data_IF_245962844793
#
_entry.id   IF_245962844793
#
_cell.length_a   1.000
_cell.length_b   1.000
_cell.length_c   1.000
_cell.angle_alpha   90.00
_cell.angle_beta   90.00
_cell.angle_gamma   90.00
#
_symmetry.space_group_name_H-M   'P 1'
#
loop_
_entity.id
_entity.type
_entity.pdbx_description
1 polymer ?
#
# COMPACT_ATOMS: atom_id res chain seq x y z
N UNK A 1 -8.15 -59.07 -40.96
CA UNK A 1 -7.16 -59.24 -40.16
C UNK A 1 -6.33 -57.90 -40.08
N UNK A 2 -7.21 -56.72 -40.05
CA UNK A 2 -6.60 -54.99 -40.22
C UNK A 2 -7.28 -54.47 -39.40
N UNK A 3 -8.68 -54.71 -38.73
CA UNK A 3 -9.30 -53.75 -37.84
C UNK A 3 -9.23 -53.92 -36.68
N UNK A 4 -8.74 -55.05 -36.10
CA UNK A 4 -8.45 -55.67 -34.74
C UNK A 4 -7.24 -54.98 -34.06
N UNK A 5 -6.21 -54.76 -34.78
CA UNK A 5 -5.03 -54.54 -34.58
C UNK A 5 -4.83 -52.78 -33.71
N UNK A 6 -6.29 -52.04 -34.46
CA UNK A 6 -5.84 -50.24 -34.02
C UNK A 6 -6.87 -50.21 -32.67
N UNK A 7 -7.92 -50.89 -32.48
CA UNK A 7 -8.71 -51.14 -31.00
C UNK A 7 -7.78 -51.25 -29.81
N UNK A 8 -6.85 -52.06 -29.57
CA UNK A 8 -6.19 -52.08 -28.44
C UNK A 8 -5.19 -51.36 -28.56
N UNK A 9 -4.62 -50.54 -29.32
CA UNK A 9 -3.61 -48.80 -29.08
C UNK A 9 -4.67 -48.19 -28.82
N UNK A 10 -5.43 -47.31 -29.19
CA UNK A 10 -6.40 -46.52 -28.56
C UNK A 10 -6.78 -46.83 -27.47
N UNK A 11 -7.11 -47.70 -26.77
CA UNK A 11 -7.10 -48.21 -25.54
C UNK A 11 -6.25 -48.43 -24.33
N UNK A 12 -5.37 -48.44 -24.87
CA UNK A 12 -4.04 -48.27 -23.69
C UNK A 12 -3.49 -46.60 -23.68
N UNK A 13 -3.98 -45.81 -24.66
CA UNK A 13 -3.75 -44.37 -24.54
C UNK A 13 -4.92 -43.69 -23.28
N UNK A 14 -5.66 -44.37 -23.27
CA UNK A 14 -6.45 -43.51 -22.58
C UNK A 14 -6.87 -43.54 -20.96
N UNK A 15 -5.55 -44.42 -20.51
CA UNK A 15 -5.72 -44.37 -18.90
C UNK A 15 -4.42 -43.75 -18.15
N UNK A 16 -3.68 -43.12 -18.96
CA UNK A 16 -2.29 -42.35 -18.58
C UNK A 16 -2.36 -41.00 -18.59
N UNK A 17 -3.16 -39.92 -18.46
CA UNK A 17 -3.72 -39.21 -17.83
C UNK A 17 -4.86 -39.17 -16.20
N UNK A 18 -4.31 -39.73 -15.44
CA UNK A 18 -4.81 -39.44 -14.12
C UNK A 18 -3.22 -38.40 -13.42
N UNK A 19 -3.33 -37.57 -14.14
CA UNK A 19 -1.85 -36.61 -13.39
C UNK A 19 -2.89 -35.82 -12.24
N UNK A 20 -2.91 -36.92 -11.21
CA UNK A 20 -3.28 -36.30 -9.36
C UNK A 20 -1.81 -35.51 -9.39
N UNK A 21 -1.70 -34.39 -9.99
CA UNK A 21 -0.78 -33.53 -9.50
C UNK A 21 -1.66 -32.90 -8.17
N UNK A 22 -1.10 -32.53 -7.30
CA UNK A 22 -1.75 -32.25 -6.12
C UNK A 22 -1.78 -30.66 -6.04
N UNK A 23 -2.52 -29.95 -6.46
CA UNK A 23 -2.84 -28.18 -7.18
C UNK A 23 -2.36 -27.80 -5.92
N UNK A 24 -0.77 -27.06 -5.86
CA UNK A 24 -0.67 -26.34 -4.85
C UNK A 24 -1.64 -25.30 -4.75
N UNK A 25 -1.74 -24.48 -4.01
CA UNK A 25 -2.51 -23.49 -3.04
C UNK A 25 -2.13 -22.35 -3.74
N UNK A 26 -2.82 -21.34 -4.30
CA UNK A 26 -2.30 -20.15 -4.74
C UNK A 26 -1.01 -19.36 -3.82
N UNK A 27 -1.42 -19.72 -2.25
CA UNK A 27 -0.51 -19.30 -1.59
C UNK A 27 0.77 -20.06 -1.72
N UNK A 28 0.52 -20.65 -2.04
CA UNK A 28 2.46 -21.45 -2.34
C UNK A 28 2.95 -20.89 -3.24
N UNK A 29 2.27 -20.49 -4.37
CA UNK A 29 2.93 -20.06 -5.42
C UNK A 29 3.47 -18.27 -5.44
N UNK A 30 2.95 -17.87 -4.55
CA UNK A 30 3.16 -16.56 -3.84
C UNK A 30 4.21 -16.71 -2.73
N UNK A 31 5.48 -17.67 -2.94
CA UNK A 31 6.56 -17.75 -2.05
C UNK A 31 7.61 -16.40 -2.86
N UNK A 32 8.49 -15.27 -1.41
CA UNK A 32 9.72 -15.15 -1.54
C UNK A 32 10.75 -15.72 -2.03
N UNK A 33 11.59 -15.45 -3.22
CA UNK A 33 12.47 -16.16 -3.76
C UNK A 33 13.40 -16.53 -2.33
N UNK A 34 13.76 -17.78 -2.33
CA UNK A 34 14.86 -18.11 -1.18
C UNK A 34 15.93 -17.63 -1.56
N UNK A 35 16.43 -16.64 -0.98
CA UNK A 35 17.98 -16.22 -1.72
C UNK A 35 19.12 -17.33 -1.18
N UNK A 36 19.07 -18.07 0.08
CA UNK A 36 20.48 -18.99 0.43
C UNK A 36 20.23 -19.82 0.82
N UNK A 37 21.26 -20.93 1.24
CA UNK A 37 21.07 -22.28 1.09
C UNK A 37 20.48 -23.01 2.92
N UNK A 38 21.06 -21.84 3.57
CA UNK A 38 20.71 -21.87 5.19
C UNK A 38 19.25 -21.52 5.24
N UNK A 39 18.21 -20.59 4.53
CA UNK A 39 16.76 -20.64 4.59
C UNK A 39 16.56 -21.48 4.25
N UNK A 40 16.42 -22.15 2.90
CA UNK A 40 16.13 -23.54 2.34
C UNK A 40 16.07 -24.72 3.29
N UNK A 41 17.32 -24.82 4.02
CA UNK A 41 17.25 -25.71 5.13
C UNK A 41 16.47 -25.78 5.85
N UNK A 42 16.80 -24.14 6.58
CA UNK A 42 15.54 -23.93 7.69
C UNK A 42 14.24 -24.38 7.23
N UNK A 43 13.51 -23.97 6.06
CA UNK A 43 12.70 -23.80 5.83
C UNK A 43 11.74 -25.38 5.36
N UNK A 44 12.91 -26.29 5.18
CA UNK A 44 12.43 -27.89 4.89
C UNK A 44 12.57 -28.41 6.43
N UNK A 45 13.36 -28.02 7.75
CA UNK A 45 13.39 -28.32 8.77
C UNK A 45 11.86 -28.48 9.03
N UNK A 46 11.23 -26.70 8.77
CA UNK A 46 10.23 -26.68 9.80
C UNK A 46 9.03 -27.42 9.20
N UNK A 47 9.14 -27.37 7.49
CA UNK A 47 7.98 -28.15 7.41
C UNK A 47 7.78 -29.98 7.46
N UNK A 48 9.55 -30.29 7.81
CA UNK A 48 9.07 -31.70 8.46
C UNK A 48 9.11 -31.51 9.94
N UNK A 49 8.74 -30.52 10.83
CA UNK A 49 8.35 -30.60 11.64
C UNK A 49 7.23 -30.55 12.38
N UNK A 50 6.70 -29.67 10.95
CA UNK A 50 5.04 -29.26 11.28
C UNK A 50 4.42 -30.83 11.30
N UNK A 51 3.64 -31.20 12.09
CA UNK A 51 2.51 -32.38 12.22
C UNK A 51 2.14 -32.98 10.57
N UNK A 52 1.35 -33.57 10.17
CA UNK A 52 0.54 -33.65 9.03
C UNK A 52 -0.86 -33.31 8.98
N UNK A 53 -1.19 -32.64 8.54
CA UNK A 53 -2.60 -31.73 8.16
C UNK A 53 -2.12 -30.07 8.56
N UNK A 54 -0.85 -29.95 8.79
CA UNK A 54 -1.02 -28.45 8.88
C UNK A 54 0.19 -27.59 7.55
N UNK A 55 -0.09 -27.02 6.86
CA UNK A 55 0.71 -26.44 6.11
C UNK A 55 0.96 -24.59 6.41
N UNK A 56 2.07 -24.07 5.81
CA UNK A 56 2.37 -22.85 6.07
C UNK A 56 1.74 -21.92 5.98
N UNK A 57 1.24 -21.13 5.93
CA UNK A 57 0.29 -19.75 5.65
C UNK A 57 1.01 -18.36 5.67
N UNK A 58 0.93 -17.54 4.53
CA UNK A 58 0.99 -16.14 4.40
C UNK A 58 0.01 -15.07 4.81
N UNK A 59 0.52 -14.39 5.90
CA UNK A 59 -0.27 -13.34 6.37
C UNK A 59 -0.91 -12.24 5.57
N UNK A 60 -2.12 -11.80 4.85
CA UNK A 60 -1.91 -10.86 4.42
C UNK A 60 -1.27 -9.83 4.25
N UNK A 61 -0.81 -9.51 5.30
CA UNK A 61 0.67 -8.09 5.98
C UNK A 61 1.26 -8.93 5.18
N UNK A 62 1.39 -9.56 3.95
CA UNK A 62 2.88 -9.90 4.04
C UNK A 62 4.41 -8.81 3.81
N UNK A 63 3.89 -7.55 3.72
CA UNK A 63 4.99 -6.36 3.44
C UNK A 63 5.85 -6.41 5.03
N UNK A 64 4.71 -6.77 5.98
CA UNK A 64 5.59 -6.58 7.35
C UNK A 64 5.77 -7.72 7.87
N UNK A 65 5.32 -9.04 7.70
CA UNK A 65 5.87 -9.99 8.53
C UNK A 65 5.92 -11.30 7.40
N UNK A 66 6.98 -12.26 7.58
CA UNK A 66 6.84 -13.13 6.48
C UNK A 66 5.87 -14.60 6.97
N UNK A 67 6.02 -16.16 6.63
CA UNK A 67 5.75 -16.97 6.95
C UNK A 67 6.21 -17.58 7.78
N UNK A 68 7.48 -17.39 7.76
CA UNK A 68 9.07 -17.71 9.02
C UNK A 68 9.03 -16.33 9.46
N UNK A 69 9.07 -16.46 10.79
CA UNK A 69 9.89 -15.15 11.46
C UNK A 69 10.86 -15.17 12.26
N UNK A 70 12.07 -15.05 12.37
CA UNK A 70 12.86 -14.77 13.85
C UNK A 70 12.71 -13.93 14.55
N UNK A 71 12.37 -14.09 15.82
CA UNK A 71 11.98 -12.26 16.47
C UNK A 71 11.76 -12.94 18.00
N UNK A 72 12.78 -12.41 18.62
CA UNK A 72 12.80 -12.58 20.35
C UNK A 72 11.51 -12.25 20.94
N UNK A 73 10.80 -12.83 21.43
CA UNK A 73 9.42 -12.60 21.81
C UNK A 73 9.63 -12.75 23.43
N UNK A 74 10.27 -12.80 24.14
CA UNK A 74 10.22 -12.90 25.49
C UNK A 74 11.32 -11.87 25.94
N UNK A 75 12.30 -11.40 25.16
CA UNK A 75 13.41 -10.77 25.74
C UNK A 75 14.77 -11.33 26.50
N UNK A 76 14.42 -13.00 26.32
CA UNK A 76 16.17 -13.18 26.47
C UNK A 76 17.30 -13.23 25.73
N UNK A 77 17.16 -12.61 24.67
CA UNK A 77 18.61 -12.22 24.15
C UNK A 77 18.29 -13.34 22.87
N UNK A 78 17.78 -14.13 23.07
CA UNK A 78 17.72 -15.32 21.24
C UNK A 78 16.63 -15.18 21.18
N UNK A 79 16.70 -15.35 19.55
CA UNK A 79 15.33 -14.99 18.58
C UNK A 79 14.58 -16.75 18.91
N UNK A 80 13.17 -17.02 19.24
CA UNK A 80 12.50 -17.41 18.73
C UNK A 80 12.23 -17.55 16.99
N UNK A 81 11.53 -18.55 16.55
CA UNK A 81 11.26 -18.93 14.99
C UNK A 81 9.41 -18.83 15.42
N UNK A 82 9.06 -17.82 14.74
CA UNK A 82 7.07 -17.92 14.91
C UNK A 82 6.73 -18.39 13.09
N UNK A 83 5.93 -19.28 12.91
CA UNK A 83 5.86 -19.86 11.92
C UNK A 83 4.13 -19.85 11.44
N UNK A 84 3.54 -19.08 11.01
CA UNK A 84 2.00 -18.80 10.73
C UNK A 84 1.70 -20.27 9.72
N UNK A 85 0.58 -20.55 10.23
CA UNK A 85 0.39 -22.04 9.77
C UNK A 85 -1.59 -22.21 9.69
N UNK A 86 -1.89 -23.12 8.96
CA UNK A 86 -3.07 -23.13 8.51
C UNK A 86 -3.57 -24.97 8.63
N UNK A 87 -4.34 -25.48 9.22
CA UNK A 87 -5.13 -26.32 9.42
C UNK A 87 -6.11 -26.69 8.67
N UNK A 88 -6.08 -27.29 7.35
CA UNK A 88 -7.27 -27.60 6.65
C UNK A 88 -7.70 -28.65 6.85
N UNK A 89 -9.32 -29.10 6.87
CA UNK A 89 -9.81 -30.12 7.49
C UNK A 89 -10.94 -30.52 5.97
N UNK A 90 -10.12 -31.27 5.72
CA UNK A 90 -10.83 -31.76 4.09
C UNK A 90 -12.65 -32.46 4.65
N UNK A 91 -13.03 -32.99 5.38
CA UNK A 91 -13.84 -33.48 5.79
C UNK A 91 -14.87 -32.55 6.76
N UNK A 92 -14.66 -31.68 7.56
CA UNK A 92 -15.13 -30.21 8.07
C UNK A 92 -15.17 -28.76 7.35
N UNK A 93 -15.87 -28.06 7.82
CA UNK A 93 -16.30 -26.45 7.14
C UNK A 93 -14.88 -26.09 8.24
N UNK A 94 -14.14 -26.70 9.19
CA UNK A 94 -13.70 -26.24 10.26
C UNK A 94 -12.44 -26.24 10.15
N UNK A 95 -12.08 -24.99 9.15
CA UNK A 95 -10.42 -24.52 9.58
C UNK A 95 -9.83 -24.19 10.13
N UNK A 96 -8.79 -24.40 10.84
CA UNK A 96 -7.70 -23.26 11.31
C UNK A 96 -6.95 -22.81 11.58
N UNK A 97 -6.96 -22.09 11.45
CA UNK A 97 -5.37 -20.96 11.41
C UNK A 97 -4.40 -20.70 12.97
N UNK A 98 -3.64 -20.29 12.86
CA UNK A 98 -2.51 -19.57 14.20
C UNK A 98 -1.32 -19.40 13.41
N UNK A 99 -0.12 -19.91 14.52
CA UNK A 99 1.00 -20.01 14.24
C UNK A 99 1.62 -21.04 15.62
N UNK A 100 2.81 -21.42 15.24
CA UNK A 100 3.84 -22.62 16.29
C UNK A 100 5.17 -21.45 16.53
N UNK A 101 5.50 -21.62 17.70
CA UNK A 101 6.81 -20.97 18.38
C UNK A 101 7.48 -21.61 18.31
N UNK A 102 8.65 -22.08 17.98
CA UNK A 102 9.82 -23.08 18.10
C UNK A 102 11.58 -22.36 18.32
N UNK A 103 11.63 -23.19 18.98
CA UNK A 103 13.57 -22.94 19.19
C UNK A 103 14.28 -22.75 17.70
N UNK A 104 15.43 -21.63 17.72
CA UNK A 104 16.40 -21.11 16.64
C UNK A 104 16.51 -22.28 15.74
N UNK A 105 16.90 -23.37 16.19
CA UNK A 105 16.97 -24.16 15.09
C UNK A 105 16.02 -24.70 14.05
N UNK A 106 14.59 -24.20 14.76
CA UNK A 106 13.58 -24.77 13.49
C UNK A 106 13.15 -26.35 13.51
N UNK A 107 13.58 -27.17 14.81
CA UNK A 107 13.57 -28.33 14.74
C UNK A 107 12.24 -28.87 15.96
N UNK A 108 12.22 -28.05 16.88
CA UNK A 108 11.52 -28.06 18.34
C UNK A 108 10.78 -26.89 17.96
N UNK A 109 9.39 -27.44 18.49
CA UNK A 109 8.30 -26.61 18.15
C UNK A 109 8.30 -26.58 19.97
N UNK A 110 8.01 -25.30 20.44
CA UNK A 110 8.09 -25.25 22.07
C UNK A 110 6.51 -25.58 22.24
N UNK A 111 5.69 -24.37 21.38
CA UNK A 111 4.36 -24.46 21.82
C UNK A 111 3.45 -23.92 20.27
N UNK A 112 2.07 -23.83 20.39
CA UNK A 112 1.10 -23.73 18.94
C UNK A 112 -0.09 -23.44 19.29
N UNK A 113 -0.69 -22.07 18.78
CA UNK A 113 -2.06 -21.73 19.29
C UNK A 113 -2.65 -22.63 17.51
N UNK A 114 -3.46 -22.51 17.76
CA UNK A 114 -5.07 -22.38 16.54
C UNK A 114 -6.43 -22.15 16.74
N UNK A 115 -6.78 -21.14 15.92
CA UNK A 115 -8.34 -20.85 16.02
C UNK A 115 -8.82 -21.21 15.20
N UNK A 116 -10.24 -21.22 15.27
CA UNK A 116 -11.45 -21.47 14.23
C UNK A 116 -11.09 -20.08 13.31
N UNK A 117 -10.64 -20.43 11.83
CA UNK A 117 -10.30 -19.67 10.88
C UNK A 117 -9.77 -20.05 9.31
N UNK A 118 -9.92 -19.60 8.00
CA UNK A 118 -9.65 -19.60 7.53
C UNK A 118 -8.60 -18.63 6.57
N UNK A 119 -8.51 -17.46 7.17
CA UNK A 119 -6.98 -16.95 6.32
C UNK A 119 -6.69 -15.91 8.01
N UNK A 120 -4.91 -15.60 7.76
CA UNK A 120 -5.05 -14.78 8.71
C UNK A 120 -4.54 -12.99 7.98
N UNK A 121 -5.83 -11.95 8.55
CA UNK A 121 -5.69 -10.75 8.03
C UNK A 121 -4.48 -9.93 8.59
N UNK A 122 -4.20 -10.54 9.44
CA UNK A 122 -2.76 -9.58 9.81
C UNK A 122 -2.30 -10.40 11.02
N UNK A 123 -0.81 -10.28 11.22
CA UNK A 123 -0.27 -10.78 12.72
C UNK A 123 0.85 -10.26 12.22
N UNK A 124 1.58 -9.30 13.76
CA UNK A 124 2.48 -9.13 13.79
C UNK A 124 3.27 -9.10 15.42
N UNK A 125 4.41 -8.54 15.87
CA UNK A 125 4.73 -8.52 17.05
C UNK A 125 5.82 -7.32 17.37
N UNK A 126 5.15 -7.08 18.76
CA UNK A 126 4.98 -5.55 19.83
C UNK A 126 5.61 -5.32 20.82
N UNK A 127 5.98 -4.73 21.26
CA UNK A 127 6.29 -4.97 23.07
C UNK A 127 5.36 -3.50 23.19
N UNK A 128 3.87 -4.21 23.64
CA UNK A 128 2.92 -3.10 23.69
C UNK A 128 2.93 -2.14 24.91
N UNK A 129 3.06 -2.59 25.93
CA UNK A 129 2.90 -2.36 26.86
C UNK A 129 4.38 -1.45 28.08
N UNK A 130 5.58 -1.93 27.12
CA UNK A 130 6.85 -1.93 27.43
C UNK A 130 7.10 -2.67 28.81
N UNK A 131 7.09 -4.10 28.23
CA UNK A 131 7.55 -5.23 29.67
C UNK A 131 8.77 -5.95 29.16
N UNK A 132 8.96 -5.53 27.93
CA UNK A 132 9.98 -6.18 27.57
C UNK A 132 9.93 -7.51 26.54
N UNK A 133 8.78 -8.29 26.83
CA UNK A 133 8.09 -9.08 25.71
C UNK A 133 7.31 -8.85 24.98
N UNK A 134 7.43 -9.04 23.30
CA UNK A 134 6.22 -8.76 22.57
C UNK A 134 5.37 -9.79 22.38
N UNK A 135 3.91 -9.02 22.40
CA UNK A 135 2.91 -9.26 22.29
C UNK A 135 2.75 -9.56 20.65
N UNK A 136 2.33 -10.58 20.62
CA UNK A 136 1.96 -11.67 19.20
C UNK A 136 0.31 -10.72 18.90
N UNK A 137 -0.17 -10.09 18.26
CA UNK A 137 -1.25 -9.71 17.51
C UNK A 137 -1.50 -10.65 16.30
N UNK A 138 -2.85 -11.26 16.46
CA UNK A 138 -3.25 -12.24 15.43
C UNK A 138 -4.54 -11.83 15.06
N UNK A 139 -5.21 -11.13 13.71
CA UNK A 139 -6.42 -11.01 12.92
C UNK A 139 -6.83 -12.16 12.15
N UNK A 140 -7.51 -12.75 12.80
CA UNK A 140 -8.13 -14.25 11.48
C UNK A 140 -9.47 -13.58 11.30
N UNK A 141 -9.87 -14.19 10.05
CA UNK A 141 -11.03 -14.59 9.43
C UNK A 141 -11.63 -15.88 9.32
N UNK A 142 -12.97 -15.35 9.49
CA UNK A 142 -13.75 -16.84 9.44
C UNK A 142 -15.48 -16.68 9.15
N UNK A 143 -15.82 -16.96 7.93
CA UNK A 143 -17.28 -17.05 7.52
C UNK A 143 -17.59 -15.20 7.48
N UNK A 144 -16.89 -14.40 6.86
CA UNK A 144 -16.30 -13.04 6.61
C UNK A 144 -16.26 -12.11 7.61
N UNK A 145 -16.32 -12.55 9.11
CA UNK A 145 -16.02 -12.15 10.21
C UNK A 145 -14.41 -12.09 10.61
N UNK A 146 -13.91 -10.78 10.94
CA UNK A 146 -12.78 -10.90 11.20
C UNK A 146 -12.50 -10.61 12.62
N UNK A 147 -11.93 -11.39 13.57
CA UNK A 147 -11.78 -11.53 15.34
C UNK A 147 -9.79 -10.88 15.29
N UNK A 148 -9.93 -10.22 16.06
CA UNK A 148 -8.24 -9.86 16.95
C UNK A 148 -8.12 -10.82 18.33
N UNK A 149 -7.27 -11.14 18.51
CA UNK A 149 -6.65 -11.58 19.34
C UNK A 149 -5.16 -11.23 19.98
N UNK A 150 -5.02 -11.29 20.95
CA UNK A 150 -3.55 -10.77 21.43
C UNK A 150 -2.87 -11.75 22.54
N UNK A 151 -1.70 -11.76 22.32
CA UNK A 151 -0.86 -13.25 22.64
C UNK A 151 0.47 -12.63 23.49
N UNK A 152 0.93 -13.25 23.90
CA UNK A 152 2.46 -13.51 25.03
C UNK A 152 2.78 -15.13 24.87
N UNK A 153 4.17 -14.76 24.39
CA UNK A 153 5.01 -15.98 25.11
C UNK A 153 5.95 -15.80 26.23
N UNK A 154 5.27 -17.19 27.27
CA UNK A 154 6.24 -16.58 28.10
C UNK A 154 6.32 -18.02 29.31
N UNK A 155 7.67 -18.29 29.51
CA UNK A 155 7.77 -20.03 30.46
C UNK A 155 8.00 -20.49 29.06
N UNK A 156 8.05 -20.54 27.50
CA UNK A 156 7.81 -21.66 26.61
C UNK A 156 5.86 -21.69 26.57
N UNK A 157 5.74 -20.78 26.62
CA UNK A 157 3.81 -21.18 26.55
C UNK A 157 3.07 -20.34 25.64
N UNK A 158 2.56 -20.30 24.81
CA UNK A 158 1.57 -19.10 24.63
C UNK A 158 0.38 -19.19 25.37
N UNK A 159 0.32 -17.86 25.88
CA UNK A 159 -0.70 -17.29 26.65
C UNK A 159 -1.67 -16.26 25.89
N UNK A 160 -2.92 -16.66 25.75
CA UNK A 160 -4.06 -15.24 25.09
C UNK A 160 -4.27 -14.50 25.90
N UNK A 161 -4.27 -13.32 25.98
CA UNK A 161 -4.11 -11.79 26.95
C UNK A 161 -5.65 -11.13 26.40
N UNK A 162 -5.80 -10.95 25.39
CA UNK A 162 -7.58 -10.78 25.46
C UNK A 162 -7.36 -10.84 23.98
N UNK A 163 -9.13 -11.42 23.94
CA UNK A 163 -9.67 -11.29 22.33
C UNK A 163 -10.68 -9.81 21.96
N UNK A 164 -10.31 -9.52 21.60
CA UNK A 164 -10.63 -7.68 21.46
C UNK A 164 -12.43 -7.69 21.05
N UNK A 165 -13.09 -6.93 21.91
CA UNK A 165 -14.30 -6.45 21.50
C UNK A 165 -14.51 -5.10 21.41
N UNK A 166 -15.23 -4.26 20.26
CA UNK A 166 -15.57 -2.74 20.00
C UNK A 166 -16.69 -2.76 20.79
N UNK A 167 -16.78 -2.64 22.08
CA UNK A 167 -17.87 -2.61 22.70
C UNK A 167 -18.46 -1.57 23.03
N UNK A 168 -17.93 -0.37 22.42
CA UNK A 168 -18.74 0.91 22.33
C UNK A 168 -19.33 1.20 20.95
N UNK A 169 -19.26 0.31 19.88
CA UNK A 169 -19.69 0.29 18.93
C UNK A 169 -21.10 -0.25 18.86
N UNK A 170 -22.24 0.59 18.15
CA UNK A 170 -23.39 0.06 18.41
C UNK A 170 -23.84 -0.70 17.17
N UNK A 171 -24.59 -1.98 17.69
CA UNK A 171 -25.05 -3.53 16.77
C UNK A 171 -23.40 -3.67 16.45
N UNK A 172 -22.50 -3.63 17.00
CA UNK A 172 -20.84 -4.23 17.26
C UNK A 172 -20.80 -5.48 15.76
N UNK A 173 -21.88 -6.06 16.48
CA UNK A 173 -22.28 -7.70 15.70
C UNK A 173 -21.88 -7.63 13.97
N UNK A 174 -22.70 -6.46 13.51
CA UNK A 174 -22.64 -5.89 12.48
C UNK A 174 -21.57 -5.61 11.77
N UNK A 175 -20.51 -5.33 12.53
CA UNK A 175 -19.06 -4.84 12.06
C UNK A 175 -18.24 -5.87 12.35
N UNK A 176 -18.38 -6.44 11.01
CA UNK A 176 -17.63 -7.81 10.81
C UNK A 176 -15.85 -7.80 10.15
N UNK A 177 -15.65 -6.85 9.33
CA UNK A 177 -14.15 -6.49 8.71
C UNK A 177 -13.28 -5.49 9.75
N UNK A 178 -12.45 -5.97 9.83
CA UNK A 178 -11.19 -5.64 10.99
C UNK A 178 -10.14 -5.33 10.06
N UNK A 179 -9.17 -4.28 10.70
CA UNK A 179 -7.68 -3.60 9.89
C UNK A 179 -7.36 -2.75 10.80
N UNK A 180 -5.74 -3.00 11.69
CA UNK A 180 -5.30 -2.56 12.81
C UNK A 180 -3.95 -1.99 11.33
N UNK A 181 -3.59 -0.82 12.29
CA UNK A 181 -1.85 -0.25 12.22
C UNK A 181 -1.62 0.00 13.42
N UNK A 182 -0.25 -0.04 13.74
CA UNK A 182 0.46 -0.05 14.99
C UNK A 182 1.83 1.52 14.68
N UNK A 183 1.76 1.62 16.19
CA UNK A 183 2.48 3.12 15.96
C UNK A 183 2.50 3.74 17.14
N UNK A 184 3.33 4.99 17.68
CA UNK A 184 3.70 6.24 18.37
C UNK A 184 2.93 6.53 17.63
N UNK A 185 1.73 7.75 17.88
CA UNK A 185 1.04 8.79 17.24
C UNK A 185 1.13 9.96 17.57
N UNK A 186 1.03 10.00 19.25
CA UNK A 186 1.43 10.97 20.02
C UNK A 186 2.66 11.07 20.75
N UNK A 187 3.69 10.39 20.23
CA UNK A 187 5.50 10.45 21.13
C UNK A 187 5.43 10.24 22.53
N UNK A 188 4.52 9.59 22.84
CA UNK A 188 4.70 9.31 24.65
C UNK A 188 5.48 8.04 24.76
N UNK A 189 5.67 7.72 23.73
CA UNK A 189 6.82 6.70 24.01
C UNK A 189 6.14 4.84 23.82
N UNK A 190 5.02 5.47 24.03
CA UNK A 190 4.14 3.77 23.57
C UNK A 190 3.42 3.32 22.56
N UNK A 191 3.47 2.42 22.28
CA UNK A 191 2.33 2.12 20.63
C UNK A 191 0.78 2.35 20.80
N UNK A 192 0.24 2.95 19.81
CA UNK A 192 -0.72 3.18 19.89
C UNK A 192 -1.35 2.26 18.86
N UNK A 193 -2.86 1.63 18.93
CA UNK A 193 -3.17 0.81 17.96
C UNK A 193 -4.15 1.35 17.30
N UNK A 194 -4.31 1.54 16.17
CA UNK A 194 -5.43 2.21 15.10
C UNK A 194 -6.08 0.88 14.79
N UNK A 195 -7.28 1.04 14.90
CA UNK A 195 -8.27 -0.30 14.74
C UNK A 195 -9.58 0.46 13.65
N UNK A 196 -9.40 -0.53 12.08
CA UNK A 196 -10.71 -0.07 11.37
C UNK A 196 -11.73 -1.30 11.75
N UNK A 197 -12.98 -0.93 12.01
CA UNK A 197 -13.88 -1.58 12.12
C UNK A 197 -15.01 -1.55 11.07
N UNK A 198 -15.44 -1.67 10.22
CA UNK A 198 -16.13 -1.85 8.80
C UNK A 198 -17.47 -2.63 9.12
N UNK A 199 -18.98 -1.85 8.91
CA UNK A 199 -19.73 -3.06 8.53
C UNK A 199 -20.29 -3.10 7.10
N UNK A 200 -19.98 -3.95 6.33
CA UNK A 200 -20.52 -3.66 5.28
C UNK A 200 -22.12 -3.87 4.78
N UNK A 201 -23.08 -4.19 5.62
CA UNK A 201 -24.60 -3.85 5.66
C UNK A 201 -25.12 -1.83 5.22
N UNK A 202 -24.22 -1.49 6.13
CA UNK A 202 -24.23 -0.16 6.10
C UNK A 202 -23.22 0.83 5.56
N UNK A 203 -22.11 0.28 5.07
CA UNK A 203 -20.91 1.17 4.49
C UNK A 203 -20.28 2.08 5.22
N UNK A 204 -20.26 1.39 7.01
CA UNK A 204 -19.86 2.85 7.73
C UNK A 204 -18.83 1.78 8.69
N UNK A 205 -17.56 2.87 8.92
CA UNK A 205 -16.64 2.36 9.23
C UNK A 205 -16.13 3.22 10.36
N UNK A 206 -15.34 2.62 11.26
CA UNK A 206 -15.33 3.17 12.52
C UNK A 206 -13.47 3.28 12.49
N UNK A 207 -12.89 4.11 13.03
CA UNK A 207 -11.70 4.40 12.82
C UNK A 207 -11.21 4.28 14.63
N UNK A 208 -10.65 3.75 15.35
CA UNK A 208 -10.33 3.26 17.00
C UNK A 208 -8.99 3.83 17.09
N UNK A 209 -8.91 4.49 18.03
CA UNK A 209 -7.55 5.10 18.50
C UNK A 209 -7.71 4.15 20.56
N UNK A 210 -6.54 3.27 20.58
CA UNK A 210 -6.84 2.61 21.13
C UNK A 210 -5.62 2.04 21.80
N UNK A 211 -5.19 1.89 23.24
CA UNK A 211 -3.45 1.35 23.67
C UNK A 211 -4.01 0.13 24.43
N UNK A 212 -2.61 -0.50 24.86
CA UNK A 212 -2.53 -1.93 25.62
C UNK A 212 -2.00 -1.60 27.24
N UNK A 213 -2.79 -2.43 27.46
CA UNK A 213 -2.32 -2.44 29.37
C UNK A 213 -3.34 -3.49 29.79
N UNK A 214 -2.58 -4.71 29.21
CA UNK A 214 -2.87 -6.54 29.32
C UNK A 214 -4.44 -6.37 28.66
N UNK A 215 -5.06 -5.91 28.30
CA UNK A 215 -5.75 -5.94 26.82
C UNK A 215 -6.23 -4.26 25.91
N UNK A 216 -6.86 -4.51 25.30
CA UNK A 216 -7.00 -3.24 24.26
C UNK A 216 -8.46 -2.66 24.83
N UNK A 217 -7.30 -1.21 25.40
CA UNK A 217 -8.46 -0.03 25.85
C UNK A 217 -8.80 0.80 25.06
N UNK A 218 -10.12 1.35 24.47
CA UNK A 218 -10.57 2.79 23.59
C UNK A 218 -9.59 4.02 24.24
N UNK A 219 -9.20 4.98 23.61
CA UNK A 219 -9.41 6.10 23.58
C UNK A 219 -10.31 7.06 23.20
N UNK A 220 -10.37 6.68 21.48
CA UNK A 220 -11.26 7.42 21.26
C UNK A 220 -11.72 6.54 19.98
N UNK A 221 -12.50 7.86 19.37
CA UNK A 221 -13.21 7.40 17.74
C UNK A 221 -13.38 7.77 16.64
N UNK A 222 -13.67 7.79 15.53
CA UNK A 222 -13.86 8.70 14.68
C UNK A 222 -15.56 7.58 13.73
N UNK A 223 -16.26 8.35 13.37
CA UNK A 223 -17.15 7.75 12.06
C UNK A 223 -16.73 8.01 10.42
N UNK A 224 -17.07 7.25 9.64
CA UNK A 224 -16.48 7.28 8.65
C UNK A 224 -18.14 6.70 7.61
N UNK A 225 -18.74 7.44 6.98
CA UNK A 225 -19.83 6.97 6.28
C UNK A 225 -19.20 6.81 5.07
N UNK A 226 -20.00 5.94 4.11
CA UNK A 226 -19.87 5.87 2.97
C UNK A 226 -18.70 5.16 1.90
N UNK A 227 -17.98 4.11 3.01
CA UNK A 227 -16.79 3.35 2.61
C UNK A 227 -17.20 2.08 2.43
N UNK A 228 -16.83 1.87 1.22
CA UNK A 228 -16.78 1.12 0.06
C UNK A 228 -16.74 -0.43 0.80
N UNK A 229 -15.42 -0.78 1.42
CA UNK A 229 -14.95 -1.63 1.73
C UNK A 229 -12.99 -1.83 2.73
N UNK A 230 -12.93 -2.73 3.43
CA UNK A 230 -11.93 -2.49 4.67
C UNK A 230 -10.27 -2.80 3.52
N UNK A 231 -11.07 -3.30 2.21
CA UNK A 231 -9.33 -3.64 1.45
C UNK A 231 -9.26 -2.69 0.65
N UNK A 232 -9.69 -1.42 0.57
CA UNK A 232 -9.45 -0.42 -0.28
C UNK A 232 -9.26 1.01 0.62
N UNK A 233 -9.26 0.46 2.08
CA UNK A 233 -8.92 1.57 3.05
C UNK A 233 -7.37 1.64 3.59
N UNK A 234 -6.67 2.29 3.33
CA UNK A 234 -5.41 2.39 3.47
C UNK A 234 -5.30 3.60 4.67
N UNK A 235 -4.49 2.84 5.78
CA UNK A 235 -4.02 3.61 7.27
C UNK A 235 -3.03 3.44 7.89
N UNK A 236 -2.18 5.15 7.48
CA UNK A 236 -0.91 4.68 8.23
C UNK A 236 -0.55 6.27 9.13
N UNK A 237 0.29 6.06 9.96
CA UNK A 237 0.86 7.07 10.94
C UNK A 237 2.12 7.95 10.44
N UNK A 238 1.22 9.41 10.15
CA UNK A 238 2.43 10.31 9.24
C UNK A 238 2.61 11.66 10.02
N UNK A 239 3.83 12.10 10.37
CA UNK A 239 3.71 13.54 10.29
C UNK A 239 2.73 14.30 9.72
N UNK A 240 2.22 15.11 9.68
CA UNK A 240 1.06 15.64 8.83
C UNK A 240 0.80 16.77 8.80
N UNK A 241 1.96 17.63 10.07
CA UNK A 241 2.10 19.15 10.12
C UNK A 241 3.48 19.45 10.68
N UNK A 242 3.98 20.47 11.16
CA UNK A 242 5.49 20.81 11.93
C UNK A 242 5.42 20.09 12.91
N UNK A 243 4.20 20.27 13.61
CA UNK A 243 4.21 19.76 15.37
C UNK A 243 3.60 18.78 15.75
N UNK A 244 3.04 18.09 14.41
CA UNK A 244 1.78 16.81 14.91
C UNK A 244 1.72 15.68 13.89
N UNK A 245 1.55 14.30 14.36
CA UNK A 245 1.63 13.39 13.92
C UNK A 245 -0.13 13.09 13.60
N UNK A 246 -0.36 12.32 12.83
CA UNK A 246 -2.07 11.96 12.46
C UNK A 246 -1.98 10.64 11.94
N UNK A 247 -3.06 9.97 11.82
CA UNK A 247 -3.57 9.19 10.98
C UNK A 247 -3.70 9.58 9.66
N UNK A 248 -3.52 8.99 8.61
CA UNK A 248 -3.80 9.06 7.50
C UNK A 248 -4.81 7.71 7.18
N UNK A 249 -6.04 8.22 6.56
CA UNK A 249 -7.53 7.49 6.55
C UNK A 249 -7.60 8.14 4.97
N UNK A 250 -7.08 6.99 3.80
CA UNK A 250 -7.68 6.65 2.73
C UNK A 250 -8.74 5.80 2.55
N UNK A 251 -9.68 6.60 1.97
CA UNK A 251 -10.94 5.47 1.91
C UNK A 251 -11.67 5.50 0.24
N UNK A 252 -11.85 4.45 -0.05
CA UNK A 252 -12.90 4.61 -1.28
C UNK A 252 -14.43 4.76 -1.00
N UNK A 253 -15.22 5.35 -1.38
CA UNK A 253 -16.55 5.89 -1.55
C UNK A 253 -16.87 4.68 -2.15
N UNK A 254 -18.16 3.96 -1.32
CA UNK A 254 -18.93 3.54 -1.69
C UNK A 254 -20.26 4.17 -2.85
N UNK A 255 -20.75 5.35 -2.84
CA UNK A 255 -21.52 6.16 -3.62
C UNK A 255 -21.21 7.03 -4.56
N UNK A 256 -19.55 7.03 -4.68
CA UNK A 256 -19.51 8.40 -5.02
C UNK A 256 -18.09 7.90 -6.36
N UNK A 257 -18.54 7.32 -7.78
CA UNK A 257 -18.26 6.90 -8.68
C UNK A 257 -16.36 5.97 -8.21
N UNK A 258 -16.78 4.85 -7.15
CA UNK A 258 -15.50 4.44 -6.33
C UNK A 258 -14.74 5.49 -6.10
N UNK A 259 -14.36 6.49 -6.10
CA UNK A 259 -13.96 7.95 -5.59
C UNK A 259 -12.74 7.45 -4.17
N UNK A 260 -11.68 7.70 -4.23
CA UNK A 260 -10.48 7.79 -2.64
C UNK A 260 -10.71 9.06 -2.13
N UNK A 261 -10.91 9.40 -0.77
CA UNK A 261 -11.03 10.39 0.12
C UNK A 261 -9.81 10.29 0.83
N UNK A 262 -9.03 11.21 1.33
CA UNK A 262 -7.98 11.30 1.61
C UNK A 262 -8.87 12.34 3.18
N UNK A 263 -8.66 11.90 4.67
CA UNK A 263 -8.65 12.54 5.53
C UNK A 263 -7.48 12.56 6.75
N UNK A 264 -7.09 13.13 7.43
CA UNK A 264 -6.57 13.17 8.66
C UNK A 264 -7.40 13.22 9.81
N UNK A 265 -6.77 11.89 10.58
CA UNK A 265 -7.24 12.09 12.13
C UNK A 265 -6.34 12.47 12.93
N UNK A 266 -6.34 13.71 13.81
CA UNK A 266 -4.86 14.06 14.87
C UNK A 266 -5.99 13.99 15.85
N UNK A 267 -5.12 13.85 17.37
CA UNK A 267 -5.27 14.27 18.46
C UNK A 267 -5.45 15.68 19.08
N UNK A 268 -6.57 16.08 19.55
CA UNK A 268 -6.67 17.69 20.07
C UNK A 268 -7.01 17.15 21.31
N UNK A 269 -6.64 17.63 22.67
CA UNK A 269 -6.95 17.36 23.95
C UNK A 269 -7.68 15.89 23.85
N UNK A 270 -6.58 15.06 23.78
CA UNK A 270 -6.89 13.32 23.99
C UNK A 270 -8.12 13.02 22.92
N UNK A 271 -8.33 14.00 22.13
CA UNK A 271 -9.53 13.43 21.06
C UNK A 271 -8.87 13.39 19.68
N UNK A 272 -9.53 12.85 18.61
CA UNK A 272 -9.42 11.95 17.12
C UNK A 272 -10.88 12.93 16.97
N UNK A 273 -9.79 14.08 16.18
CA UNK A 273 -10.42 15.11 15.08
C UNK A 273 -10.12 14.79 13.80
N UNK A 274 -11.29 14.79 12.91
CA UNK A 274 -11.10 15.05 11.43
C UNK A 274 -10.40 16.79 11.02
N UNK A 275 -9.08 16.90 10.24
CA UNK A 275 -8.85 17.95 9.54
C UNK A 275 -9.68 18.15 8.44
N UNK A 276 -10.37 17.34 7.88
CA UNK A 276 -10.32 18.30 6.12
C UNK A 276 -12.40 17.58 6.43
N UNK A 277 -12.62 18.72 6.15
CA UNK A 277 -13.91 18.15 4.95
C UNK A 277 -14.03 17.52 3.65
N UNK A 278 -14.98 16.41 4.01
CA UNK A 278 -15.25 15.34 3.57
C UNK A 278 -15.70 15.91 2.10
N UNK A 279 -16.67 16.95 2.29
CA UNK A 279 -17.26 17.30 0.77
C UNK A 279 -17.03 18.59 0.39
N UNK A 280 -15.09 18.29 0.87
CA UNK A 280 -14.08 19.14 -0.11
C UNK A 280 -13.95 18.31 -1.22
N UNK A 281 -14.09 18.77 -2.68
CA UNK A 281 -13.66 18.17 -4.14
C UNK A 281 -12.12 17.83 -4.10
N UNK A 282 -11.43 19.05 -3.12
CA UNK A 282 -9.82 18.85 -2.98
C UNK A 282 -9.23 17.19 -2.46
N UNK A 283 -10.22 16.90 -1.72
CA UNK A 283 -9.54 15.86 -0.92
C UNK A 283 -10.38 14.38 -1.66
N UNK A 284 -11.00 14.60 -2.73
CA UNK A 284 -11.66 13.36 -3.42
C UNK A 284 -10.60 13.05 -4.83
N UNK A 285 -10.30 12.08 -5.28
CA UNK A 285 -9.58 11.61 -5.68
C UNK A 285 -10.17 10.31 -7.06
N UNK A 286 -10.28 10.02 -8.32
CA UNK A 286 -10.69 9.40 -9.03
C UNK A 286 -9.72 7.70 -8.69
N UNK A 287 -8.22 8.08 -8.33
CA UNK A 287 -7.74 6.49 -8.30
C UNK A 287 -6.97 7.00 -6.95
N UNK A 288 -6.87 5.49 -6.44
CA UNK A 288 -6.03 5.67 -4.85
C UNK A 288 -4.41 6.41 -5.09
N UNK A 289 -4.17 7.15 -4.52
CA UNK A 289 -2.75 8.14 -4.71
C UNK A 289 -2.57 8.47 -3.07
N UNK A 290 -1.23 7.12 -2.45
CA UNK A 290 -0.74 7.35 -1.64
C UNK A 290 -0.07 9.09 -1.09
N UNK A 291 0.02 9.25 0.20
CA UNK A 291 0.46 10.39 0.89
C UNK A 291 2.05 10.05 0.99
N UNK A 292 2.67 10.99 0.65
CA UNK A 292 4.42 11.09 0.44
C UNK A 292 4.68 11.99 1.05
N UNK A 293 5.82 11.74 1.26
CA UNK A 293 7.11 13.42 1.72
C UNK A 293 7.68 13.33 0.96
N UNK A 294 6.94 14.29 -0.06
CA UNK A 294 7.66 14.89 -1.73
C UNK A 294 9.28 15.53 -1.36
N UNK A 295 9.47 16.05 -0.26
CA UNK A 295 10.24 17.27 -0.61
C UNK A 295 11.22 16.93 0.27
N UNK A 296 11.01 15.72 1.49
CA UNK A 296 11.94 14.95 2.30
C UNK A 296 12.32 15.99 3.47
N UNK A 297 10.81 16.77 4.10
CA UNK A 297 11.34 17.42 5.03
C UNK A 297 10.25 16.52 6.30
N UNK A 298 10.23 15.22 6.25
CA UNK A 298 9.76 14.80 7.30
C UNK A 298 7.88 14.49 7.43
N UNK A 299 7.36 15.61 6.72
CA UNK A 299 5.99 15.70 7.03
C UNK A 299 5.46 15.05 5.67
N UNK A 300 4.26 14.79 5.73
CA UNK A 300 3.69 13.96 4.42
C UNK A 300 2.63 14.75 3.55
N UNK A 301 3.05 14.67 2.20
CA UNK A 301 1.94 15.78 1.67
C UNK A 301 1.04 14.81 0.81
N UNK A 302 -0.62 15.25 0.83
CA UNK A 302 -1.62 14.73 0.59
C UNK A 302 -1.62 15.62 -1.02
N UNK A 303 -1.60 14.12 -1.86
CA UNK A 303 -2.17 14.48 -2.93
C UNK A 303 -3.55 15.38 -3.51
N UNK A 304 -3.47 15.52 -4.57
CA UNK A 304 -4.54 16.38 -5.09
C UNK A 304 -4.22 16.48 -6.88
N UNK A 305 -5.58 15.52 -7.67
CA UNK A 305 -5.36 15.96 -8.80
C UNK A 305 -6.00 17.50 -9.05
N UNK A 306 -5.84 18.17 -9.96
CA UNK A 306 -6.97 19.41 -10.60
C UNK A 306 -7.68 18.96 -10.96
N UNK A 307 -8.74 19.15 -11.05
CA UNK A 307 -9.94 19.21 -11.99
C UNK A 307 -9.95 19.97 -13.86
N UNK A 308 -8.60 20.29 -14.31
CA UNK A 308 -8.55 20.94 -15.14
C UNK A 308 -8.62 19.64 -16.68
N UNK A 309 -10.04 19.83 -16.64
CA UNK A 309 -10.33 18.69 -17.90
C UNK A 309 -9.98 18.45 -19.39
N UNK A 310 -8.75 19.27 -19.75
CA UNK A 310 -7.89 19.32 -21.04
C UNK A 310 -7.09 18.70 -21.39
N UNK A 311 -7.55 17.04 -21.12
CA UNK A 311 -7.18 15.96 -21.92
C UNK A 311 -5.75 14.93 -20.88
N UNK A 312 -5.03 16.04 -20.14
CA UNK A 312 -4.37 15.04 -19.13
C UNK A 312 -5.14 14.87 -17.74
N UNK A 313 -4.43 14.28 -16.84
CA UNK A 313 -5.04 13.43 -16.01
C UNK A 313 -6.13 12.11 -16.35
N UNK A 314 -5.18 11.02 -16.96
CA UNK A 314 -5.72 9.98 -17.82
C UNK A 314 -4.89 9.00 -17.10
N UNK A 315 -5.17 7.54 -16.80
CA UNK A 315 -4.44 6.37 -16.05
C UNK A 315 -3.01 6.58 -16.75
N UNK A 316 -3.10 6.96 -17.85
CA UNK A 316 -1.43 7.17 -18.17
C UNK A 316 -0.70 8.26 -18.18
N UNK A 317 -1.51 9.45 -17.69
CA UNK A 317 -0.54 10.71 -16.73
C UNK A 317 -1.03 11.82 -16.16
N UNK A 318 -0.88 11.80 -15.12
CA UNK A 318 -1.40 12.91 -14.33
C UNK A 318 -0.49 13.87 -13.47
N UNK A 319 -1.42 14.94 -13.46
CA UNK A 319 -0.41 16.30 -13.23
C UNK A 319 -1.52 16.42 -11.67
N UNK A 320 -0.62 15.85 -10.55
CA UNK A 320 -0.64 16.45 -8.60
C UNK A 320 0.34 17.19 -8.44
N UNK A 321 -0.95 17.83 -7.50
CA UNK A 321 -0.44 18.84 -6.80
C UNK A 321 -0.22 18.25 -5.27
N UNK A 322 0.84 18.63 -4.31
CA UNK A 322 1.26 18.07 -3.74
C UNK A 322 0.65 18.85 -2.20
N UNK A 323 -0.04 18.52 -0.84
CA UNK A 323 0.05 19.51 0.08
C UNK A 323 0.17 19.59 1.06
N UNK A 324 0.83 20.25 2.04
CA UNK A 324 -0.06 19.94 3.53
C UNK A 324 -0.89 20.37 4.07
N UNK A 325 -1.20 19.83 4.98
CA UNK A 325 -2.14 20.22 5.94
C UNK A 325 -1.71 21.52 6.85
N UNK A 326 -2.39 22.55 6.86
CA UNK A 326 -1.72 23.80 7.49
C UNK A 326 -1.94 23.56 9.38
N UNK A 327 -2.22 22.49 9.69
CA UNK A 327 -2.29 22.61 11.09
C UNK A 327 -3.67 22.86 12.31
N UNK A 328 -4.26 23.67 11.18
CA UNK A 328 -5.55 24.29 12.21
C UNK A 328 -6.63 23.58 12.21
N UNK A 329 -7.83 24.25 12.53
CA UNK A 329 -8.76 23.62 13.19
C UNK A 329 -10.08 23.88 12.65
N UNK A 330 -11.26 23.39 12.09
CA UNK A 330 -12.40 23.62 11.91
C UNK A 330 -12.31 24.69 10.53
N UNK A 331 -13.40 25.62 10.32
CA UNK A 331 -13.17 26.70 9.15
C UNK A 331 -11.79 26.96 8.75
N UNK A 332 -10.80 27.38 9.70
CA UNK A 332 -9.41 27.38 9.56
C UNK A 332 -8.48 26.35 8.80
N UNK A 333 -8.81 25.09 9.17
CA UNK A 333 -7.91 24.06 8.26
C UNK A 333 -7.86 24.19 6.77
N UNK A 334 -7.23 23.51 6.46
CA UNK A 334 -7.00 23.98 4.84
C UNK A 334 -5.63 23.30 4.71
N UNK A 335 -5.48 22.94 2.79
CA UNK A 335 -4.48 22.42 2.36
C UNK A 335 -3.57 23.14 1.44
N UNK A 336 -2.38 23.22 2.09
CA UNK A 336 -1.10 24.24 1.53
C UNK A 336 -0.81 23.63 0.48
N UNK A 337 -0.28 24.46 -0.87
CA UNK A 337 0.05 23.70 -1.81
C UNK A 337 1.97 23.77 -1.66
N UNK A 338 2.56 22.64 -1.64
CA UNK A 338 3.73 22.63 -1.72
C UNK A 338 4.85 22.81 -3.08
N UNK A 339 3.91 21.66 -4.13
CA UNK A 339 4.60 21.43 -5.37
C UNK A 339 3.60 20.74 -6.39
N UNK A 340 3.85 20.76 -7.12
CA UNK A 340 3.42 20.23 -8.24
C UNK A 340 4.08 18.90 -9.58
N UNK A 341 3.83 18.16 -9.58
CA UNK A 341 4.49 16.97 -10.23
C UNK A 341 3.54 16.43 -11.31
N UNK A 342 4.40 16.72 -12.74
CA UNK A 342 3.70 15.64 -13.99
C UNK A 342 4.14 14.40 -13.88
N UNK A 343 3.25 13.41 -13.74
CA UNK A 343 3.76 12.05 -13.83
C UNK A 343 3.56 11.67 -15.32
N UNK A 344 3.63 10.89 -16.28
CA UNK A 344 3.37 10.11 -17.61
C UNK A 344 4.23 8.30 -17.16
N UNK A 345 3.39 8.10 -16.88
CA UNK A 345 3.41 6.88 -16.42
C UNK A 345 3.76 5.78 -17.63
N UNK A 346 2.84 6.38 -18.96
CA UNK A 346 3.14 5.60 -19.86
C UNK A 346 4.67 5.66 -20.56
N UNK A 347 5.02 6.56 -21.00
CA UNK A 347 6.32 7.10 -20.47
C UNK A 347 7.91 7.01 -19.61
N UNK A 348 7.27 6.50 -18.66
CA UNK A 348 7.99 6.44 -17.50
C UNK A 348 8.61 7.27 -17.17
N UNK A 349 8.48 8.40 -17.16
CA UNK A 349 8.80 9.95 -16.42
C UNK A 349 8.18 10.61 -15.35
N UNK A 350 8.85 11.99 -14.93
CA UNK A 350 8.01 12.71 -13.89
C UNK A 350 8.86 14.18 -13.95
N UNK A 351 8.10 15.16 -14.19
CA UNK A 351 8.72 16.05 -13.97
C UNK A 351 8.13 17.20 -12.58
N UNK A 352 9.21 17.81 -11.80
CA UNK A 352 8.63 18.32 -11.00
C UNK A 352 8.73 19.73 -11.66
N UNK A 353 7.29 20.66 -11.40
CA UNK A 353 7.03 21.56 -12.56
C UNK A 353 7.15 22.78 -10.85
N UNK A 354 8.21 23.95 -11.65
CA UNK A 354 8.58 25.22 -11.09
C UNK A 354 7.25 26.24 -10.47
N UNK A 355 7.48 26.22 -9.77
CA UNK A 355 6.06 26.94 -8.60
C UNK A 355 5.47 28.00 -9.49
N UNK A 356 6.22 28.92 -9.72
CA UNK A 356 5.60 29.41 -10.96
C UNK A 356 4.82 29.11 -12.03
N UNK A 357 4.64 28.16 -12.44
CA UNK A 357 3.61 27.26 -13.25
C UNK A 357 2.92 26.60 -13.07
N UNK A 358 2.43 26.44 -11.53
CA UNK A 358 1.50 26.09 -10.99
C UNK A 358 0.58 26.20 -10.95
N UNK A 359 -1.01 25.03 -11.53
CA UNK A 359 -1.91 25.54 -12.10
C UNK A 359 -1.90 26.20 -13.68
N UNK A 360 -1.16 26.93 -14.42
CA UNK A 360 -1.09 27.65 -15.26
C UNK A 360 -0.50 26.83 -16.49
N UNK A 361 -0.30 25.77 -15.86
CA UNK A 361 0.09 24.70 -17.68
C UNK A 361 -0.97 23.80 -17.86
N UNK A 362 -1.26 23.24 -18.88
CA UNK A 362 -1.68 21.91 -19.50
C UNK A 362 -0.72 21.38 -20.29
N UNK A 363 -0.96 20.33 -20.19
CA UNK A 363 -0.54 18.89 -20.69
C UNK A 363 -0.91 18.45 -22.12
N UNK A 364 -0.40 18.01 -23.48
CA UNK A 364 -0.81 18.03 -24.04
C UNK A 364 0.48 16.62 -24.47
N UNK A 365 -0.85 15.04 -25.03
CA UNK A 365 0.30 14.29 -25.02
C UNK A 365 -0.27 13.75 -26.54
N UNK A 366 0.49 13.19 -26.67
CA UNK A 366 1.21 12.43 -28.50
C UNK A 366 2.03 10.94 -27.80
N UNK A 367 1.21 10.12 -26.86
CA UNK A 367 1.91 8.96 -26.48
C UNK A 367 2.46 7.93 -27.56
N UNK A 368 1.58 7.98 -29.33
CA UNK A 368 2.50 7.28 -30.07
C UNK A 368 3.90 7.73 -30.73
N UNK A 369 4.04 9.17 -30.54
CA UNK A 369 5.09 9.48 -30.45
C UNK A 369 6.35 9.73 -29.34
N UNK A 370 5.60 9.28 -28.53
CA UNK A 370 6.24 9.62 -27.02
C UNK A 370 6.37 10.91 -26.71
N UNK A 371 5.47 12.19 -27.72
CA UNK A 371 5.63 13.75 -27.10
C UNK A 371 4.77 14.28 -25.85
N UNK A 372 5.21 14.83 -25.07
CA UNK A 372 4.52 15.87 -24.10
C UNK A 372 4.75 16.92 -24.38
N UNK A 373 3.78 17.94 -24.48
CA UNK A 373 3.92 19.15 -24.52
C UNK A 373 3.54 20.02 -23.43
N UNK A 374 3.84 20.80 -23.32
CA UNK A 374 3.68 21.35 -22.22
C UNK A 374 3.58 23.32 -22.77
N UNK A 375 2.25 23.46 -22.15
CA UNK A 375 1.58 24.00 -22.92
C UNK A 375 1.09 25.19 -21.25
N UNK A 376 1.22 26.97 -21.49
CA UNK A 376 1.57 27.57 -20.92
C UNK A 376 -0.17 28.85 -21.17
N UNK A 377 -0.80 28.85 -20.41
CA UNK A 377 -2.27 29.67 -20.55
C UNK A 377 -1.57 31.05 -19.59
N UNK A 378 -1.87 31.74 -19.98
CA UNK A 378 -1.85 33.73 -20.10
C UNK A 378 -2.68 34.08 -19.77
N UNK A 379 -2.95 34.47 -18.76
CA UNK A 379 -4.45 35.56 -18.16
C UNK A 379 -4.70 36.74 -19.32
N UNK A 380 -3.69 37.04 -20.21
CA UNK A 380 -3.93 38.41 -21.18
C UNK A 380 -4.09 37.55 -22.29
N UNK A 381 -3.93 36.31 -22.61
CA UNK A 381 -3.91 35.76 -24.13
C UNK A 381 -5.03 34.90 -24.48
N UNK A 382 -5.43 35.08 -25.86
CA UNK A 382 -6.86 33.97 -26.04
C UNK A 382 -6.05 32.24 -26.03
N UNK A 383 -4.91 32.25 -26.84
CA UNK A 383 -4.32 30.87 -27.41
C UNK A 383 -3.12 30.55 -26.22
N UNK A 384 -3.40 29.09 -26.20
CA UNK A 384 -2.15 28.85 -24.81
C UNK A 384 -0.54 28.91 -25.82
N UNK A 385 0.45 28.90 -24.99
CA UNK A 385 1.76 29.28 -25.60
C UNK A 385 2.55 27.87 -25.36
N UNK A 386 2.68 26.82 -26.45
CA UNK A 386 3.54 25.96 -25.76
C UNK A 386 5.31 26.23 -25.77
N UNK A 387 5.11 26.13 -23.99
CA UNK A 387 6.36 26.21 -23.67
C UNK A 387 8.09 25.36 -24.05
N UNK A 388 7.67 24.24 -23.72
CA UNK A 388 8.65 22.61 -24.42
C UNK A 388 7.80 21.46 -24.36
N UNK A 389 8.86 20.71 -25.10
CA UNK A 389 8.40 19.40 -25.46
C UNK A 389 9.44 18.32 -24.79
N UNK A 390 8.72 17.51 -24.14
CA UNK A 390 9.82 15.81 -23.97
C UNK A 390 9.32 15.10 -24.94
N UNK A 391 10.30 14.42 -25.32
CA UNK A 391 10.09 13.38 -26.08
C UNK A 391 11.01 12.24 -25.87
N UNK A 392 10.41 11.23 -25.85
CA UNK A 392 10.89 9.83 -25.42
C UNK A 392 10.69 9.23 -26.62
N UNK A 393 12.29 8.72 -26.64
CA UNK A 393 12.96 7.86 -28.09
C UNK A 393 13.85 6.94 -27.77
N UNK A 394 13.42 5.59 -28.39
CA UNK A 394 13.92 4.24 -28.16
C UNK A 394 14.81 4.23 -28.67
N UNK A 395 16.19 3.58 -28.97
CA UNK A 395 17.27 3.48 -28.90
C UNK A 395 17.43 2.36 -30.19
N UNK A 396 16.35 1.08 -29.80
CA UNK A 396 16.33 0.14 -31.09
C UNK A 396 15.75 0.42 -31.96
N UNK A 397 14.79 1.72 -32.30
CA UNK A 397 14.26 2.40 -33.55
C UNK A 397 15.06 3.67 -34.32
N UNK A 398 16.09 3.50 -33.80
CA UNK A 398 16.94 4.62 -34.65
C UNK A 398 17.39 4.08 -35.94
N UNK A 399 16.35 4.24 -36.80
CA UNK A 399 16.72 4.44 -38.18
C UNK A 399 17.56 5.50 -38.39
N UNK A 400 18.67 5.72 -39.14
CA UNK A 400 19.91 6.72 -39.05
C UNK A 400 19.32 7.64 -40.19
N UNK A 401 17.60 7.42 -40.52
CA UNK A 401 16.64 8.66 -41.65
C UNK A 401 16.35 9.33 -40.93
N UNK A 402 15.83 8.95 -39.47
CA UNK A 402 15.30 9.78 -38.17
C UNK A 402 16.26 10.54 -37.42
N UNK A 403 17.10 11.44 -37.79
CA UNK A 403 18.04 11.99 -37.08
C UNK A 403 17.46 13.56 -36.89
N UNK A 404 16.65 14.00 -37.34
CA UNK A 404 16.31 14.89 -37.37
C UNK A 404 15.54 15.66 -36.23
N UNK A 405 15.24 14.82 -34.99
CA UNK A 405 14.90 14.91 -33.64
C UNK A 405 16.07 15.59 -32.99
N UNK A 406 17.44 15.16 -33.33
CA UNK A 406 18.44 15.43 -32.37
C UNK A 406 19.12 16.65 -32.80
N UNK A 407 18.99 16.51 -34.56
CA UNK A 407 19.72 17.55 -35.48
C UNK A 407 19.42 18.91 -35.12
N UNK A 408 18.12 18.87 -34.11
CA UNK A 408 16.85 20.74 -33.59
C UNK A 408 17.25 20.82 -32.61
N UNK A 409 18.32 20.75 -32.20
CA UNK A 409 19.19 21.24 -31.01
C UNK A 409 18.21 21.15 -29.66
N UNK A 410 17.41 19.62 -29.78
CA UNK A 410 17.19 19.32 -28.32
C UNK A 410 17.96 18.93 -27.20
N UNK A 411 17.98 19.36 -26.06
CA UNK A 411 18.40 18.18 -24.82
C UNK A 411 18.58 17.17 -24.22
N UNK A 412 19.45 16.43 -23.96
CA UNK A 412 19.44 15.04 -23.14
C UNK A 412 19.16 15.77 -21.87
N UNK A 413 17.81 15.07 -21.34
CA UNK A 413 17.30 14.83 -19.72
C UNK A 413 17.64 13.85 -19.33
N UNK A 414 17.60 12.58 -19.66
CA UNK A 414 18.24 11.41 -19.18
C UNK A 414 18.26 10.18 -20.66
N UNK A 415 19.16 9.19 -20.12
CA UNK A 415 19.51 8.36 -20.97
C UNK A 415 20.04 7.13 -20.40
N UNK A 416 19.21 5.66 -20.81
CA UNK A 416 19.52 4.57 -20.37
C UNK A 416 19.94 3.79 -21.87
N UNK A 417 20.21 2.49 -21.66
CA UNK A 417 20.89 1.29 -22.30
C UNK A 417 19.57 1.41 -23.44
N UNK A 418 18.00 1.40 -23.40
CA UNK A 418 17.01 1.28 -24.19
C UNK A 418 16.51 2.69 -24.67
N UNK A 419 16.66 3.60 -24.00
CA UNK A 419 15.63 4.81 -23.69
C UNK A 419 16.55 6.30 -23.82
N UNK A 420 16.00 7.43 -24.29
CA UNK A 420 16.62 8.71 -24.43
C UNK A 420 15.24 9.56 -23.93
N UNK A 421 15.42 10.73 -23.18
CA UNK A 421 14.67 11.27 -23.16
C UNK A 421 15.12 13.07 -23.19
N UNK A 422 14.30 13.65 -24.52
CA UNK A 422 14.43 15.03 -24.85
C UNK A 422 13.71 15.83 -24.63
N UNK A 423 14.56 17.15 -24.73
CA UNK A 423 13.86 18.36 -24.23
C UNK A 423 14.05 19.29 -25.28
N UNK A 424 12.73 19.79 -25.94
CA UNK A 424 12.82 21.01 -26.93
C UNK A 424 12.52 22.26 -26.15
N UNK A 425 13.09 23.41 -26.09
CA UNK A 425 12.27 24.12 -25.88
C UNK A 425 11.36 25.53 -26.85
N UNK A 426 10.47 25.33 -27.14
CA UNK A 426 9.22 26.37 -28.44
C UNK A 426 9.19 27.41 -27.93
N UNK A 427 9.09 27.71 -26.81
CA UNK A 427 9.26 29.38 -26.59
C UNK A 427 10.15 30.08 -25.63
N UNK A 428 11.83 29.66 -26.41
CA UNK A 428 13.15 30.49 -25.14
C UNK A 428 12.45 31.77 -24.83
N UNK A 429 11.57 32.36 -25.33
CA UNK A 429 11.80 33.79 -24.57
C UNK A 429 10.80 33.73 -23.71
N UNK A 430 9.63 33.21 -23.65
CA UNK A 430 8.93 32.85 -22.71
C UNK A 430 8.70 32.23 -21.15
N UNK A 431 9.95 31.42 -21.40
CA UNK A 431 10.45 30.37 -20.78
C UNK A 431 11.64 31.16 -20.14
N UNK A 432 12.37 32.15 -20.64
CA UNK A 432 13.25 33.38 -19.72
C UNK A 432 12.53 34.16 -19.55
N UNK A 433 11.34 34.54 -19.65
CA UNK A 433 10.23 35.54 -19.24
C UNK A 433 9.56 35.45 -18.00
N UNK A 434 9.34 34.24 -17.93
CA UNK A 434 9.20 33.35 -16.85
C UNK A 434 10.18 32.76 -15.69
N UNK A 435 11.17 32.98 -16.17
CA UNK A 435 12.27 32.23 -14.74
C UNK A 435 13.08 30.76 -14.98
N UNK A 436 12.52 30.46 -16.08
CA UNK A 436 12.41 28.54 -16.19
C UNK A 436 13.73 28.68 -17.12
N UNK A 437 14.79 27.72 -16.54
CA UNK A 437 15.92 28.06 -17.59
C UNK A 437 15.92 25.95 -17.56
N UNK A 438 16.55 25.57 -19.16
CA UNK A 438 16.03 24.22 -19.12
C UNK A 438 16.95 23.46 -17.86
N UNK A 439 18.57 24.01 -17.52
CA UNK A 439 18.97 23.25 -16.27
C UNK A 439 17.92 22.70 -15.22
N UNK A 440 17.07 23.64 -14.93
CA UNK A 440 16.45 23.78 -14.04
C UNK A 440 14.92 22.78 -14.60
N UNK A 441 14.85 22.54 -15.86
CA UNK A 441 14.03 21.58 -16.20
C UNK A 441 14.86 20.03 -15.97
N UNK A 442 15.74 20.53 -16.48
CA UNK A 442 16.68 19.41 -16.30
C UNK A 442 16.69 18.66 -15.02
N UNK A 443 17.17 19.34 -14.02
CA UNK A 443 17.36 18.70 -12.60
C UNK A 443 16.18 18.05 -11.62
N UNK A 444 14.67 18.77 -12.50
CA UNK A 444 13.19 18.47 -11.85
C UNK A 444 13.12 17.45 -12.67
N UNK A 445 13.57 16.87 -13.63
CA UNK A 445 12.94 15.70 -14.78
C UNK A 445 13.76 14.48 -13.73
N UNK A 446 13.05 13.17 -13.64
CA UNK A 446 13.28 11.75 -13.38
C UNK A 446 12.59 11.04 -14.09
N UNK A 447 13.05 9.57 -13.65
CA UNK A 447 12.57 8.17 -14.05
C UNK A 447 11.44 8.13 -13.15
N UNK A 448 10.22 7.56 -13.36
CA UNK A 448 8.99 7.07 -12.10
C UNK A 448 9.58 5.42 -11.70
N UNK A 449 10.27 4.24 -12.56
CA UNK A 449 10.77 3.06 -12.20
C UNK A 449 12.44 3.25 -12.77
#
# INVERSE_FOLDING_TARGET
>A
MKLFKLIVIVLCTGFLNVGCTSTESPEQLIKKPIHNEQEANLYKSINATLGKGLSILLPKNSSEVATINTVDLDNNGSDEIVVFQKQENFNEVNNKVGFSVLLNNGKNIIDSHLIDGDSIEYANFFDLDNDGYKEIILLSKKDNKTIMEVYKFKENKIIRLTKFDPSWIENKDDFTEMKVKIGNLDNDGKLDIIIANFNPKTHVMTVSLAYFDQYVKLRDFSVFNDVKNLDSAYLDIKKVSKDKKGIIVDTKSFTENDSYITQILYLENDNLKKALDEKNIKVKKPYYIPVEDINNDGIAEIPMINGNSRGYNQKSSLNISWNIWNGKTKESSNLVFVSQIYYNYQNNFRLSLPNNLANKIYIDENFSEGKSEFMYYDIHQSEPIKLFTITKISKNKIDEKKNQNTSNGGTILKENDSEMYVLVENSPKVLKDLNISKDAIKENFSLIY
#
